data_IF_929974691295
#
_entry.id   IF_929974691295
#
_cell.length_a   1.000
_cell.length_b   1.000
_cell.length_c   1.000
_cell.angle_alpha   90.00
_cell.angle_beta   90.00
_cell.angle_gamma   90.00
#
_symmetry.space_group_name_H-M   'P 1'
#
loop_
_entity.id
_entity.type
_entity.pdbx_description
1 polymer ?
#
# COMPACT_ATOMS: atom_id res chain seq x y z
N UNK A 1 -37.83 -35.20 -65.27
CA UNK A 1 -37.53 -33.73 -65.20
C UNK A 1 -38.09 -32.93 -64.83
N UNK A 2 -37.46 -32.03 -63.26
CA UNK A 2 -37.35 -30.93 -62.54
C UNK A 2 -38.13 -30.00 -63.03
N UNK A 3 -39.41 -29.88 -61.98
CA UNK A 3 -40.76 -28.30 -62.12
C UNK A 3 -39.79 -27.42 -61.59
N UNK A 4 -39.56 -26.75 -62.15
CA UNK A 4 -38.85 -25.49 -61.87
C UNK A 4 -40.12 -24.27 -60.83
N UNK A 5 -40.09 -23.93 -59.57
CA UNK A 5 -41.25 -23.31 -58.30
C UNK A 5 -40.77 -21.58 -59.38
N UNK A 6 -41.35 -21.20 -60.22
CA UNK A 6 -41.20 -19.87 -60.29
C UNK A 6 -41.82 -18.95 -59.25
N UNK A 7 -41.05 -18.38 -58.29
CA UNK A 7 -41.72 -17.60 -57.04
C UNK A 7 -42.35 -16.46 -57.85
N UNK A 8 -43.52 -16.46 -56.92
CA UNK A 8 -44.45 -15.05 -57.97
C UNK A 8 -43.55 -13.83 -57.52
N UNK A 9 -43.36 -13.09 -58.96
CA UNK A 9 -42.79 -11.79 -58.73
C UNK A 9 -43.04 -10.74 -57.25
N UNK A 10 -43.93 -10.38 -57.11
CA UNK A 10 -44.64 -9.60 -56.03
C UNK A 10 -44.32 -10.23 -54.93
N UNK A 11 -44.02 -11.34 -54.67
CA UNK A 11 -42.95 -11.48 -53.33
C UNK A 11 -41.68 -11.22 -52.65
N UNK A 12 -41.31 -10.79 -54.12
CA UNK A 12 -39.68 -10.88 -54.08
C UNK A 12 -39.30 -9.40 -54.36
N UNK A 13 -40.48 -8.34 -54.94
CA UNK A 13 -40.39 -7.26 -54.60
C UNK A 13 -40.58 -6.81 -53.41
N UNK A 14 -41.66 -7.25 -52.68
CA UNK A 14 -41.62 -6.29 -50.80
C UNK A 14 -40.48 -7.27 -50.50
N UNK A 15 -39.65 -8.35 -50.37
CA UNK A 15 -38.84 -8.77 -49.66
C UNK A 15 -37.07 -7.77 -50.14
N UNK A 16 -37.20 -7.35 -51.10
CA UNK A 16 -36.37 -6.75 -51.16
C UNK A 16 -36.41 -4.97 -50.50
N UNK A 17 -37.42 -5.06 -50.14
CA UNK A 17 -37.61 -3.69 -49.31
C UNK A 17 -37.53 -3.68 -48.32
N UNK A 18 -37.73 -4.67 -47.46
CA UNK A 18 -38.31 -4.88 -46.06
C UNK A 18 -36.72 -4.97 -45.30
N UNK A 19 -36.22 -6.24 -46.37
CA UNK A 19 -34.49 -6.86 -45.74
C UNK A 19 -34.00 -5.65 -45.56
N UNK A 20 -33.67 -4.39 -46.54
CA UNK A 20 -32.49 -3.89 -46.28
C UNK A 20 -32.94 -2.46 -45.00
N UNK A 21 -34.45 -2.26 -45.36
CA UNK A 21 -34.60 -1.60 -43.94
C UNK A 21 -34.79 -2.11 -42.79
N UNK A 22 -34.81 -3.33 -42.36
CA UNK A 22 -34.25 -4.40 -41.28
C UNK A 22 -32.57 -3.91 -40.98
N UNK A 23 -32.18 -4.62 -41.98
CA UNK A 23 -30.58 -4.51 -41.71
C UNK A 23 -29.95 -3.14 -41.01
N UNK A 24 -30.44 -2.03 -41.69
CA UNK A 24 -30.72 -0.72 -41.27
C UNK A 24 -30.46 -0.34 -40.04
N UNK A 25 -32.03 -0.54 -39.50
CA UNK A 25 -32.46 -0.56 -38.13
C UNK A 25 -31.46 -1.25 -37.11
N UNK A 26 -31.13 -2.74 -37.80
CA UNK A 26 -30.33 -3.71 -36.83
C UNK A 26 -28.69 -2.67 -36.78
N UNK A 27 -28.45 -1.96 -37.91
CA UNK A 27 -27.14 -1.63 -37.85
C UNK A 27 -27.19 -0.09 -36.78
N UNK A 28 -28.38 0.56 -37.04
CA UNK A 28 -28.84 1.78 -36.11
C UNK A 28 -28.55 1.63 -34.80
N UNK A 29 -29.56 0.56 -34.26
CA UNK A 29 -29.00 -0.11 -33.07
C UNK A 29 -27.99 -0.82 -32.75
N UNK A 30 -26.77 -1.47 -33.39
CA UNK A 30 -25.72 -2.07 -33.13
C UNK A 30 -24.83 -0.61 -32.71
N UNK A 31 -24.75 0.26 -33.28
CA UNK A 31 -23.68 1.30 -33.07
C UNK A 31 -24.42 2.27 -32.16
N UNK A 32 -25.65 2.59 -31.90
CA UNK A 32 -26.16 2.92 -30.39
C UNK A 32 -25.56 2.22 -29.16
N UNK A 33 -26.29 1.04 -29.49
CA UNK A 33 -25.50 0.20 -28.51
C UNK A 33 -24.19 0.11 -28.16
N UNK A 34 -23.62 0.02 -28.90
CA UNK A 34 -21.52 -0.38 -29.22
C UNK A 34 -21.18 1.08 -27.98
N UNK A 35 -21.59 2.68 -28.58
CA UNK A 35 -21.34 3.67 -28.24
C UNK A 35 -21.63 3.66 -26.66
N UNK A 36 -22.76 3.17 -26.28
CA UNK A 36 -23.12 2.81 -25.25
C UNK A 36 -22.71 2.09 -24.16
N UNK A 37 -22.59 0.99 -24.40
CA UNK A 37 -21.50 0.31 -23.71
C UNK A 37 -20.40 0.19 -23.67
N UNK A 38 -19.34 1.05 -24.58
CA UNK A 38 -18.24 2.00 -24.70
C UNK A 38 -18.22 2.21 -23.63
N UNK A 39 -18.86 3.36 -23.16
CA UNK A 39 -18.92 4.51 -22.21
C UNK A 39 -19.36 4.08 -20.71
N UNK A 40 -20.20 3.26 -21.07
CA UNK A 40 -20.02 2.13 -19.76
C UNK A 40 -19.85 1.31 -18.87
N UNK A 41 -18.35 0.60 -20.05
CA UNK A 41 -17.48 0.73 -19.65
C UNK A 41 -16.30 1.53 -19.47
N UNK A 42 -16.12 2.28 -19.99
CA UNK A 42 -14.76 3.41 -19.67
C UNK A 42 -15.32 4.11 -17.90
N UNK A 43 -16.49 4.05 -18.09
CA UNK A 43 -16.79 4.52 -16.99
C UNK A 43 -17.07 3.82 -15.57
N UNK A 44 -16.96 2.58 -15.80
CA UNK A 44 -16.85 1.43 -15.07
C UNK A 44 -15.42 1.43 -14.62
N UNK A 45 -14.72 1.26 -14.94
CA UNK A 45 -13.29 1.21 -15.28
C UNK A 45 -12.61 2.44 -14.70
N UNK A 46 -12.92 3.34 -15.02
CA UNK A 46 -12.38 4.52 -13.97
C UNK A 46 -12.96 4.73 -12.48
N UNK A 47 -13.91 4.56 -12.18
CA UNK A 47 -14.34 3.81 -11.29
C UNK A 47 -13.84 3.05 -10.22
N UNK A 48 -13.54 2.27 -11.00
CA UNK A 48 -12.81 1.01 -10.50
C UNK A 48 -11.54 1.42 -9.95
N UNK A 49 -10.82 1.92 -10.77
CA UNK A 49 -9.26 2.78 -10.91
C UNK A 49 -9.22 3.72 -9.48
N UNK A 50 -10.38 4.81 -9.46
CA UNK A 50 -10.35 5.37 -8.59
C UNK A 50 -10.28 5.08 -6.96
N UNK A 51 -11.78 4.14 -7.21
CA UNK A 51 -11.83 3.25 -5.91
C UNK A 51 -10.31 2.05 -5.35
N UNK A 52 -9.79 1.75 -5.99
CA UNK A 52 -8.63 1.01 -6.00
C UNK A 52 -7.63 1.90 -5.47
N UNK A 53 -7.35 2.77 -6.11
CA UNK A 53 -6.48 3.50 -5.45
C UNK A 53 -6.33 4.48 -3.90
N UNK A 54 -7.91 4.40 -3.71
CA UNK A 54 -8.29 4.98 -2.54
C UNK A 54 -8.17 3.48 -1.59
N UNK A 55 -8.54 2.98 -2.15
CA UNK A 55 -8.81 1.71 -1.34
C UNK A 55 -6.78 1.55 -0.92
N UNK A 56 -5.91 1.13 -1.81
CA UNK A 56 -4.21 1.16 -1.39
C UNK A 56 -3.97 2.52 -0.85
N UNK A 57 -4.74 3.58 -0.56
CA UNK A 57 -4.07 4.89 0.04
C UNK A 57 -4.46 4.62 1.86
N UNK A 58 -5.56 4.13 1.21
CA UNK A 58 -6.12 3.86 2.98
C UNK A 58 -5.34 2.75 3.47
N UNK A 59 -4.63 1.68 2.90
CA UNK A 59 -4.59 0.73 3.64
C UNK A 59 -2.64 1.51 3.89
N UNK A 60 -2.79 1.93 3.35
CA UNK A 60 -0.61 2.68 3.67
C UNK A 60 -1.28 3.56 4.67
N UNK A 61 -2.00 4.55 5.12
CA UNK A 61 -2.09 5.22 5.90
C UNK A 61 -3.13 4.41 7.29
N UNK A 62 -3.32 3.51 6.91
CA UNK A 62 -3.49 2.29 8.55
C UNK A 62 -1.90 1.67 8.67
N UNK A 63 -1.50 1.02 7.79
CA UNK A 63 -0.08 0.66 8.14
C UNK A 63 0.86 1.47 9.06
N UNK A 64 0.64 2.99 8.24
CA UNK A 64 1.60 4.22 8.81
C UNK A 64 0.81 4.51 10.22
N UNK A 65 -0.20 4.22 10.59
CA UNK A 65 -0.99 5.42 11.85
C UNK A 65 -0.54 3.33 12.71
N UNK A 66 -0.09 2.55 12.43
CA UNK A 66 0.03 1.42 13.18
C UNK A 66 1.22 1.44 13.77
N UNK A 67 2.14 2.04 13.03
CA UNK A 67 3.88 2.00 12.94
C UNK A 67 3.96 2.64 14.43
N UNK A 68 3.26 4.28 13.98
CA UNK A 68 3.31 5.38 14.60
C UNK A 68 2.40 5.37 16.10
N UNK A 69 1.70 4.43 16.26
CA UNK A 69 1.17 4.08 17.78
C UNK A 69 2.23 3.21 17.91
N UNK A 70 2.63 2.28 17.05
CA UNK A 70 3.71 1.47 18.00
C UNK A 70 5.11 2.00 18.28
N UNK A 71 5.33 2.78 17.42
CA UNK A 71 6.83 3.54 18.37
C UNK A 71 6.49 4.93 19.41
N UNK A 72 5.24 5.33 19.12
CA UNK A 72 4.94 5.92 20.21
C UNK A 72 4.83 5.05 21.71
N UNK A 73 4.27 3.92 21.39
CA UNK A 73 3.98 3.25 22.75
C UNK A 73 5.31 2.41 23.66
N UNK A 74 6.95 2.21 22.50
CA UNK A 74 7.79 1.71 22.49
C UNK A 74 8.30 3.46 23.12
N UNK A 75 8.40 4.28 22.62
CA UNK A 75 9.21 6.06 23.21
C UNK A 75 8.32 5.98 24.99
N UNK A 76 6.98 5.67 24.97
CA UNK A 76 6.54 5.82 26.23
C UNK A 76 7.05 4.93 27.59
N UNK A 77 7.19 3.36 26.48
CA UNK A 77 7.68 2.48 27.68
C UNK A 77 9.49 2.62 28.38
N UNK A 78 10.12 3.09 26.94
CA UNK A 78 11.39 3.33 27.21
C UNK A 78 11.44 4.67 28.54
N UNK A 79 10.70 5.67 28.10
CA UNK A 79 10.58 6.87 29.31
C UNK A 79 10.54 6.53 30.79
N UNK A 80 9.30 5.50 30.85
CA UNK A 80 9.54 4.95 32.58
C UNK A 80 10.40 3.76 32.63
N UNK A 81 11.24 3.78 32.28
CA UNK A 81 12.33 2.16 32.36
C UNK A 81 13.83 2.79 32.27
N UNK A 82 14.39 3.81 31.29
CA UNK A 82 15.62 4.36 30.93
C UNK A 82 16.86 3.87 31.62
N UNK A 83 16.30 4.66 32.84
CA UNK A 83 16.93 5.12 34.34
C UNK A 83 17.61 3.53 34.72
N UNK A 84 16.59 2.80 34.72
CA UNK A 84 16.61 1.36 35.44
C UNK A 84 17.20 0.10 34.48
N UNK A 85 16.98 0.20 33.25
CA UNK A 85 16.84 -0.77 32.02
C UNK A 85 18.12 -0.86 31.99
N UNK A 86 18.36 -2.31 31.07
CA UNK A 86 19.62 -2.91 31.04
C UNK A 86 19.76 -3.18 29.69
N UNK A 87 20.97 -2.66 28.83
CA UNK A 87 20.66 -3.06 27.24
C UNK A 87 19.75 -4.19 27.06
N UNK A 88 19.80 -5.08 27.55
CA UNK A 88 19.24 -6.50 26.87
C UNK A 88 17.48 -6.39 27.68
N UNK A 89 17.68 -5.37 28.09
CA UNK A 89 15.79 -4.93 28.29
C UNK A 89 14.95 -4.00 27.34
N UNK A 90 16.01 -3.24 26.74
CA UNK A 90 15.96 -2.68 25.28
C UNK A 90 15.94 -3.23 23.92
N UNK A 91 16.76 -4.70 24.26
CA UNK A 91 16.96 -5.72 22.82
C UNK A 91 15.73 -5.85 22.97
N UNK A 92 15.24 -6.69 24.15
CA UNK A 92 13.87 -7.48 24.46
C UNK A 92 12.63 -6.77 23.70
N UNK A 93 12.43 -5.61 24.39
CA UNK A 93 11.50 -4.75 23.91
C UNK A 93 11.48 -4.30 22.20
N UNK A 94 12.66 -3.91 21.94
CA UNK A 94 12.58 -3.54 20.33
C UNK A 94 12.59 -5.11 19.42
N UNK A 95 13.23 -6.38 20.17
CA UNK A 95 12.76 -7.33 19.67
C UNK A 95 11.20 -8.02 19.19
N UNK A 96 10.64 -7.82 20.65
CA UNK A 96 9.03 -8.11 19.98
C UNK A 96 7.86 -7.03 20.11
N UNK A 97 9.13 -5.98 20.07
CA UNK A 97 8.40 -5.16 19.20
C UNK A 97 8.13 -4.71 17.83
N UNK A 98 9.11 -5.24 17.42
CA UNK A 98 9.28 -5.52 15.64
C UNK A 98 8.95 -6.28 15.23
N UNK A 99 8.54 -7.90 16.01
CA UNK A 99 8.06 -9.37 16.00
C UNK A 99 6.48 -8.60 16.06
N UNK A 100 5.68 -7.60 16.72
CA UNK A 100 3.77 -7.25 16.90
C UNK A 100 3.59 -7.13 15.54
N UNK A 101 4.40 -6.78 14.05
CA UNK A 101 3.85 -6.27 12.80
C UNK A 101 4.81 -6.97 11.92
N UNK A 102 4.24 -7.52 11.05
CA UNK A 102 4.95 -8.18 9.38
C UNK A 102 5.35 -6.82 8.37
N UNK A 103 5.12 -5.91 8.58
CA UNK A 103 5.31 -5.11 8.15
C UNK A 103 6.28 -4.00 8.93
N UNK A 104 6.93 -3.93 9.78
CA UNK A 104 8.16 -3.48 10.98
C UNK A 104 9.28 -4.37 10.39
N UNK A 105 9.76 -3.61 9.26
CA UNK A 105 11.39 -4.44 8.71
C UNK A 105 12.28 -3.96 10.24
N UNK A 106 12.58 -2.96 11.06
CA UNK A 106 13.27 -2.94 12.15
C UNK A 106 12.83 -1.78 12.80
N UNK A 107 13.37 -1.21 13.73
CA UNK A 107 13.37 -0.48 15.19
C UNK A 107 14.88 0.05 15.80
N UNK A 108 14.38 1.16 16.37
CA UNK A 108 15.47 1.73 17.12
C UNK A 108 15.52 2.47 18.12
N UNK A 109 16.13 2.48 19.59
CA UNK A 109 16.35 3.54 20.14
C UNK A 109 17.29 4.62 20.10
N UNK A 110 17.43 6.22 20.07
CA UNK A 110 18.62 6.31 19.95
C UNK A 110 18.71 7.65 20.75
N UNK A 111 19.75 7.28 21.73
CA UNK A 111 19.75 8.36 23.17
C UNK A 111 20.62 9.46 22.51
N UNK A 112 20.47 10.88 22.98
CA UNK A 112 21.08 11.89 23.31
C UNK A 112 22.62 11.48 23.39
N UNK A 113 23.51 11.82 23.54
CA UNK A 113 24.97 11.73 23.86
C UNK A 113 24.66 11.77 25.34
N UNK A 114 25.47 10.78 25.94
CA UNK A 114 25.38 10.71 27.45
C UNK A 114 24.50 10.66 28.60
N UNK A 115 23.60 10.09 27.35
CA UNK A 115 22.32 10.37 28.62
C UNK A 115 21.72 8.71 28.97
N UNK A 116 21.85 7.49 28.20
CA UNK A 116 22.21 6.19 29.63
C UNK A 116 23.45 6.04 29.35
N UNK A 117 23.59 6.09 30.93
CA UNK A 117 24.71 5.30 31.67
C UNK A 117 26.16 5.83 30.94
N UNK A 118 25.96 7.12 30.84
CA UNK A 118 27.14 8.46 30.28
C UNK A 118 28.10 7.54 29.38
N UNK A 119 27.11 6.46 28.55
CA UNK A 119 27.70 6.70 26.92
C UNK A 119 28.02 7.47 26.43
N UNK A 120 28.66 7.88 25.29
CA UNK A 120 28.77 8.63 24.30
C UNK A 120 27.75 8.25 23.09
N UNK A 121 27.90 7.47 22.67
CA UNK A 121 26.75 6.56 21.13
C UNK A 121 26.21 5.32 22.25
N UNK A 122 24.89 5.72 22.46
CA UNK A 122 23.71 4.41 22.83
C UNK A 122 22.44 4.40 21.68
N UNK A 123 22.69 3.42 21.00
CA UNK A 123 21.75 3.09 19.92
C UNK A 123 20.74 1.77 19.89
N UNK A 124 20.50 1.03 21.01
CA UNK A 124 19.90 -0.34 20.53
C UNK A 124 18.84 -0.48 19.45
N UNK A 125 18.72 -1.20 18.57
CA UNK A 125 18.35 -1.63 17.06
C UNK A 125 18.19 -2.67 17.35
N UNK A 126 16.41 -3.70 16.59
CA UNK A 126 16.26 -4.73 16.09
C UNK A 126 15.82 -4.38 14.80
N UNK A 127 15.81 -5.47 13.77
CA UNK A 127 15.63 -5.66 12.54
C UNK A 127 15.08 -7.35 12.51
N UNK A 128 14.14 -7.29 11.34
CA UNK A 128 13.84 -8.58 11.03
C UNK A 128 15.12 -8.94 9.96
N UNK A 129 15.46 -10.49 10.59
CA UNK A 129 16.76 -11.30 9.96
C UNK A 129 16.03 -12.11 8.89
N UNK A 130 17.21 -12.76 7.79
CA UNK A 130 16.77 -13.85 6.71
C UNK A 130 15.44 -15.04 6.49
N UNK A 131 15.76 -14.91 8.31
CA UNK A 131 14.68 -16.48 8.28
C UNK A 131 13.16 -15.63 9.21
N UNK A 132 13.17 -14.29 8.72
CA UNK A 132 11.75 -13.21 8.97
C UNK A 132 11.06 -12.96 10.18
N UNK A 133 11.97 -13.07 11.02
CA UNK A 133 12.58 -12.92 12.96
C UNK A 133 12.81 -11.88 12.93
N UNK A 134 12.69 -11.03 14.14
CA UNK A 134 13.33 -9.77 14.56
C UNK A 134 14.49 -10.22 15.44
N UNK A 135 15.41 -9.99 15.39
CA UNK A 135 16.94 -9.96 16.38
C UNK A 135 17.14 -8.71 16.53
N UNK A 136 17.97 -8.72 17.79
CA UNK A 136 18.76 -7.44 18.47
C UNK A 136 19.67 -7.39 17.29
N UNK A 137 20.64 -6.37 16.91
CA UNK A 137 21.92 -5.83 16.53
C UNK A 137 22.90 -4.55 17.20
N UNK A 138 23.81 -4.71 17.21
CA UNK A 138 24.43 -3.79 17.78
C UNK A 138 25.44 -2.55 16.92
N UNK A 139 24.94 -2.70 15.34
CA UNK A 139 25.34 -1.81 14.92
C UNK A 139 25.22 -0.32 14.95
N UNK A 140 24.19 0.36 14.99
CA UNK A 140 24.49 1.56 15.46
C UNK A 140 25.01 2.29 16.55
N UNK A 141 24.90 1.27 17.68
CA UNK A 141 26.32 1.28 19.17
C UNK A 141 27.25 1.11 19.10
N UNK A 142 27.78 -0.24 18.23
CA UNK A 142 29.15 -0.20 18.29
C UNK A 142 29.71 0.31 16.56
N UNK A 143 29.16 0.59 15.56
CA UNK A 143 29.53 0.82 14.19
C UNK A 143 30.18 1.90 14.53
N UNK A 144 30.84 2.11 13.08
CA UNK A 144 31.21 3.36 12.78
C UNK A 144 30.18 4.63 12.47
N UNK A 145 29.36 4.52 12.24
CA UNK A 145 27.89 5.76 11.80
C UNK A 145 27.92 6.69 13.12
N UNK A 146 27.50 7.46 12.31
CA UNK A 146 27.33 8.71 13.79
C UNK A 146 26.01 8.99 13.24
N UNK A 147 25.30 7.84 14.20
CA UNK A 147 23.82 7.98 14.63
C UNK A 147 23.19 9.65 14.69
N UNK A 148 24.03 10.79 15.17
CA UNK A 148 23.32 12.14 15.81
C UNK A 148 23.30 13.01 14.68
N UNK A 149 24.15 12.36 13.56
CA UNK A 149 24.18 13.06 12.70
C UNK A 149 23.26 12.70 11.05
N UNK A 150 22.24 11.90 11.34
CA UNK A 150 21.25 10.82 10.69
C UNK A 150 19.86 11.81 10.63
N UNK A 151 19.48 12.01 9.41
CA UNK A 151 18.51 12.80 8.97
C UNK A 151 17.07 12.76 10.19
N UNK A 152 16.82 11.02 10.17
CA UNK A 152 15.62 10.62 11.02
C UNK A 152 16.52 10.65 12.90
N UNK A 153 17.49 11.06 13.04
CA UNK A 153 17.51 11.66 14.55
C UNK A 153 17.35 13.03 14.48
N UNK A 154 17.29 13.87 13.76
CA UNK A 154 17.71 15.56 13.89
C UNK A 154 15.94 15.38 13.73
N UNK A 155 15.54 14.87 13.13
CA UNK A 155 13.77 15.14 13.12
C UNK A 155 12.88 14.37 13.77
N UNK A 156 13.55 13.75 14.78
CA UNK A 156 12.84 12.48 15.31
C UNK A 156 12.46 13.47 16.95
N UNK A 157 13.49 14.19 17.33
CA UNK A 157 13.00 15.55 18.43
C UNK A 157 11.94 16.71 18.08
N UNK A 158 11.50 16.72 16.39
CA UNK A 158 11.09 17.59 16.22
C UNK A 158 9.73 17.43 15.56
N UNK A 159 8.59 18.00 16.10
CA UNK A 159 7.27 17.97 15.61
C UNK A 159 6.66 17.19 16.21
N UNK A 160 5.95 16.13 15.25
CA UNK A 160 5.30 14.91 15.53
C UNK A 160 6.44 13.86 14.86
N UNK A 161 7.32 14.18 15.10
CA UNK A 161 8.82 12.93 15.01
C UNK A 161 8.67 12.23 13.62
N UNK A 162 8.30 12.82 12.49
CA UNK A 162 8.50 11.93 11.54
C UNK A 162 9.05 13.22 10.41
N UNK A 163 9.33 12.32 9.17
CA UNK A 163 9.71 13.15 7.98
C UNK A 163 8.73 13.53 6.96
N UNK A 164 8.96 15.13 7.16
CA UNK A 164 7.60 15.95 6.48
C UNK A 164 7.76 16.19 4.91
#
# INVERSE_FOLDING_TARGET
MTKKRVLPKLSFNLLMLIIPAILIAITAMSVTTFNYSRNLILHSVDERMTLQLSSTANQIDKIMLKERALAESVARSVEMIYERAEEEDFNKLLVDSTDLYSETVGMGIWFAPNTYKNMEKFAPYAMVSENGKAIASKEYTEGDFDIHTSEWYQIGPEGDGGLT
#
